data_IF_884494009008
#
_entry.id   IF_884494009008
#
_cell.length_a   1.000
_cell.length_b   1.000
_cell.length_c   1.000
_cell.angle_alpha   90.00
_cell.angle_beta   90.00
_cell.angle_gamma   90.00
#
_symmetry.space_group_name_H-M   'P 1'
#
loop_
_entity.id
_entity.type
_entity.pdbx_description
1 polymer ?
#
# COMPACT_ATOMS: atom_id res chain seq x y z
N UNK A 1 -5.82 -3.38 0.50
CA UNK A 1 -4.83 -3.99 0.48
C UNK A 1 -4.03 -4.44 -0.31
N UNK A 2 -3.41 -3.83 -1.59
CA UNK A 2 -2.60 -4.07 -2.37
C UNK A 2 -1.08 -3.81 -2.24
N UNK A 3 0.00 -4.98 -2.01
CA UNK A 3 0.68 -5.34 -1.55
C UNK A 3 1.69 -6.61 -2.44
N UNK A 4 2.84 -6.57 -2.83
CA UNK A 4 3.27 -8.48 -3.01
C UNK A 4 3.52 -8.93 -2.30
N UNK A 5 2.93 -9.12 -1.32
CA UNK A 5 2.52 -10.28 -0.30
C UNK A 5 1.08 -11.07 -0.63
N UNK A 6 0.14 -10.11 -1.30
CA UNK A 6 -1.14 -10.40 -1.95
C UNK A 6 -1.39 -10.02 -3.46
N UNK A 7 0.00 -10.71 -4.23
CA UNK A 7 0.09 -10.83 -5.54
C UNK A 7 0.68 -12.86 -5.41
N UNK A 8 -0.37 -13.04 -6.27
CA UNK A 8 0.53 -15.02 -6.30
C UNK A 8 0.79 -14.95 -7.70
N UNK A 9 2.12 -15.88 -7.70
CA UNK A 9 2.41 -15.97 -9.62
C UNK A 9 1.83 -17.54 -9.19
N UNK A 10 1.07 -17.72 -10.53
CA UNK A 10 0.80 -19.45 -11.07
C UNK A 10 2.30 -19.64 -11.67
N UNK A 11 2.08 -21.30 -12.18
CA UNK A 11 3.01 -21.98 -12.50
C UNK A 11 3.45 -21.34 -13.77
N UNK A 12 2.46 -20.81 -14.43
CA UNK A 12 3.09 -20.11 -15.99
C UNK A 12 3.62 -18.73 -15.61
N UNK A 13 3.98 -18.28 -14.19
CA UNK A 13 4.66 -16.35 -14.07
C UNK A 13 3.15 -15.89 -14.49
N UNK A 14 1.99 -16.19 -14.49
CA UNK A 14 0.87 -15.08 -14.32
C UNK A 14 0.88 -14.66 -12.84
N UNK A 15 0.78 -13.37 -12.94
CA UNK A 15 0.46 -12.72 -11.84
C UNK A 15 -0.66 -12.60 -11.43
N UNK A 16 -1.67 -13.16 -10.10
CA UNK A 16 -3.12 -12.95 -9.66
C UNK A 16 -2.85 -12.11 -8.39
N UNK A 17 -4.03 -11.52 -8.09
CA UNK A 17 -4.16 -10.42 -6.62
C UNK A 17 -5.20 -11.36 -6.14
N UNK A 18 -4.77 -11.49 -4.65
CA UNK A 18 -5.58 -12.04 -3.58
C UNK A 18 -5.72 -11.43 -2.58
N UNK A 19 -6.02 -12.11 -1.48
CA UNK A 19 -6.61 -11.71 -0.23
C UNK A 19 -7.34 -10.86 -0.16
N UNK A 20 -8.89 -10.99 -0.66
CA UNK A 20 -10.17 -9.79 -0.60
C UNK A 20 -10.71 -9.64 0.52
N UNK A 21 -10.06 -10.13 1.69
CA UNK A 21 -10.43 -9.82 3.45
C UNK A 21 -10.71 -8.53 3.55
N UNK A 22 -10.01 -7.62 3.18
CA UNK A 22 -10.50 -6.28 3.09
C UNK A 22 -10.28 -5.19 1.91
N UNK A 23 -11.15 -6.30 1.24
CA UNK A 23 -12.35 -5.69 -0.36
C UNK A 23 -13.01 -4.86 0.29
N UNK A 24 -13.78 -3.68 -0.80
CA UNK A 24 -15.07 -3.20 -0.84
C UNK A 24 -15.22 -2.70 -1.57
N UNK A 25 -16.76 -2.57 -1.35
CA UNK A 25 -17.68 -2.23 -2.43
C UNK A 25 -17.63 -0.40 -2.81
N UNK A 26 -17.35 0.37 -2.80
CA UNK A 26 -17.07 1.41 -3.20
C UNK A 26 -18.19 2.07 -3.95
N UNK A 27 -19.28 1.40 -3.64
CA UNK A 27 -20.43 1.72 -4.90
C UNK A 27 -21.79 1.46 -3.48
N UNK A 28 -21.73 0.47 -2.66
CA UNK A 28 -22.78 -0.02 -1.76
C UNK A 28 -22.16 0.46 -0.42
N UNK A 29 -21.42 0.42 -0.35
CA UNK A 29 -21.06 0.68 1.50
C UNK A 29 -20.63 2.34 1.93
N UNK A 30 -21.30 2.57 1.93
CA UNK A 30 -21.52 4.51 2.57
C UNK A 30 -21.23 4.66 3.92
N UNK A 31 -21.43 3.45 4.71
CA UNK A 31 -21.32 3.47 6.10
C UNK A 31 -20.49 2.53 6.71
N UNK A 32 -19.15 1.83 6.31
CA UNK A 32 -18.48 1.19 6.75
C UNK A 32 -17.83 2.19 8.11
N UNK A 33 -17.92 1.82 9.17
CA UNK A 33 -16.76 2.59 10.25
C UNK A 33 -15.76 1.25 10.70
N UNK A 34 -14.44 1.45 10.35
CA UNK A 34 -13.58 0.72 10.68
C UNK A 34 -14.06 0.22 12.48
N UNK A 35 -14.14 -0.51 13.20
CA UNK A 35 -14.37 -0.25 14.39
C UNK A 35 -13.21 -1.55 14.75
N UNK A 36 -12.41 -0.69 15.51
CA UNK A 36 -11.48 -1.08 16.34
C UNK A 36 -9.90 -1.29 16.14
N UNK A 37 -8.92 -1.43 17.03
CA UNK A 37 -7.85 -1.91 16.97
C UNK A 37 -6.90 -2.59 16.08
N UNK A 38 -7.33 -3.02 14.45
CA UNK A 38 -7.21 -3.44 13.27
C UNK A 38 -5.29 -3.25 13.03
N UNK A 39 -4.68 -3.96 12.87
CA UNK A 39 -3.58 -4.20 12.38
C UNK A 39 -2.95 -3.90 10.92
N UNK A 40 -3.62 -2.57 10.87
CA UNK A 40 -3.61 -2.03 8.90
C UNK A 40 -2.06 -2.01 8.55
N UNK A 41 -1.98 -2.39 7.15
CA UNK A 41 -0.90 -1.64 6.24
C UNK A 41 -0.09 -0.67 6.13
N UNK A 42 0.01 0.11 7.43
CA UNK A 42 0.21 1.72 7.37
C UNK A 42 1.16 1.82 5.78
N UNK A 43 1.83 1.32 5.77
CA UNK A 43 3.34 1.76 4.90
C UNK A 43 2.74 1.45 3.50
N UNK A 44 1.72 0.67 3.29
CA UNK A 44 1.15 0.82 1.82
C UNK A 44 -0.13 2.19 1.41
N UNK A 45 -1.00 2.45 2.83
CA UNK A 45 -1.47 2.96 2.71
C UNK A 45 -1.35 4.69 2.34
N UNK A 46 -2.40 5.34 1.18
CA UNK A 46 -2.00 6.88 1.13
C UNK A 46 -2.59 7.80 1.96
N UNK A 47 -2.50 9.17 2.26
CA UNK A 47 -2.00 9.70 3.11
C UNK A 47 -3.60 10.06 3.39
N UNK A 48 -4.45 10.03 2.45
CA UNK A 48 -5.80 10.15 3.04
C UNK A 48 -6.57 8.97 3.64
N UNK A 49 -6.05 7.77 3.51
CA UNK A 49 -6.27 6.52 3.99
C UNK A 49 -6.27 6.46 5.60
N UNK A 50 -4.61 7.44 5.87
CA UNK A 50 -3.91 6.94 7.28
C UNK A 50 -4.75 8.23 8.11
N UNK A 51 -4.84 9.60 6.92
CA UNK A 51 -5.57 10.58 8.61
C UNK A 51 -7.00 10.69 8.62
N UNK A 52 -7.55 10.83 7.47
CA UNK A 52 -8.83 10.93 7.11
C UNK A 52 -9.96 9.02 6.92
N UNK A 53 -9.28 8.20 6.89
CA UNK A 53 -10.07 7.09 6.80
C UNK A 53 -10.89 7.10 5.28
N UNK A 54 -10.57 7.48 4.22
CA UNK A 54 -10.61 7.42 2.98
C UNK A 54 -9.75 6.76 1.90
N UNK A 55 -10.70 5.90 1.53
CA UNK A 55 -10.83 4.52 0.92
C UNK A 55 -11.37 4.57 -1.39
N UNK A 56 -10.66 4.48 -1.36
CA UNK A 56 -10.81 4.97 -2.82
C UNK A 56 -10.28 4.02 -3.97
N UNK A 57 -10.62 4.03 -5.25
CA UNK A 57 -9.66 3.49 -6.32
C UNK A 57 -8.20 4.31 -6.51
N UNK A 58 -8.34 5.61 -6.12
CA UNK A 58 -7.28 6.83 -5.93
C UNK A 58 -6.51 5.84 -5.27
N UNK A 59 -6.98 6.15 -3.76
CA UNK A 59 -5.95 5.03 -2.59
C UNK A 59 -5.40 4.06 -3.24
N UNK A 60 -6.07 3.11 -3.84
CA UNK A 60 -5.40 1.74 -4.19
C UNK A 60 -4.09 2.04 -5.30
N UNK A 61 -4.31 3.47 -6.46
CA UNK A 61 -3.29 3.44 -6.88
C UNK A 61 -2.04 3.99 -6.11
N UNK A 62 -2.13 4.40 -5.43
CA UNK A 62 -1.17 4.83 -4.02
C UNK A 62 -0.37 3.59 -3.97
N UNK A 63 -0.91 2.54 -3.14
CA UNK A 63 -0.60 1.41 -2.80
C UNK A 63 -0.08 0.49 -3.81
N UNK A 64 -0.61 0.60 -5.20
CA UNK A 64 -0.28 -0.34 -6.67
C UNK A 64 1.43 0.46 -6.94
N UNK A 65 1.58 1.99 -6.26
CA UNK A 65 2.72 2.71 -6.65
C UNK A 65 4.23 1.89 -5.22
N UNK A 66 3.52 1.66 -4.47
CA UNK A 66 4.32 0.67 -2.91
C UNK A 66 4.43 -0.47 -3.78
N UNK A 67 3.54 -1.14 -4.36
CA UNK A 67 3.61 -2.41 -4.83
C UNK A 67 4.77 -2.54 -6.09
N UNK A 68 4.84 -1.62 -6.99
CA UNK A 68 5.84 -1.04 -7.81
C UNK A 68 7.05 -1.16 -7.12
N UNK A 69 6.99 -0.07 -6.00
CA UNK A 69 9.08 0.03 -5.66
C UNK A 69 8.77 -1.78 -5.32
N UNK A 70 8.40 -2.36 -4.45
CA UNK A 70 8.26 -3.74 -4.17
C UNK A 70 9.01 -4.66 -5.13
N UNK A 71 8.57 -4.59 -6.17
CA UNK A 71 8.70 -5.71 -7.56
C UNK A 71 10.17 -4.91 -7.74
N UNK A 72 10.32 -3.82 -8.04
CA UNK A 72 11.46 -3.32 -8.97
C UNK A 72 12.94 -3.38 -7.40
N UNK A 73 12.44 -3.45 -6.05
CA UNK A 73 13.67 -3.68 -5.22
C UNK A 73 13.16 -5.16 -4.71
N UNK A 74 13.24 -6.24 -5.40
CA UNK A 74 12.96 -7.63 -5.42
C UNK A 74 12.46 -7.63 -4.38
N UNK A 75 11.48 -7.27 -3.59
CA UNK A 75 10.80 -7.66 -2.67
C UNK A 75 11.23 -6.93 -0.97
N UNK A 76 12.20 -5.96 -1.11
CA UNK A 76 12.76 -4.96 0.36
C UNK A 76 10.80 -4.69 0.86
N UNK A 77 11.38 -4.77 2.03
CA UNK A 77 10.07 -3.72 3.33
C UNK A 77 10.37 -2.29 2.60
N UNK A 78 9.26 -1.51 2.25
CA UNK A 78 8.98 -0.18 1.78
C UNK A 78 9.42 0.38 3.15
N UNK A 79 9.89 1.55 2.78
CA UNK A 79 10.57 3.18 3.85
C UNK A 79 11.30 1.84 4.63
N UNK A 80 12.56 1.68 4.05
CA UNK A 80 13.68 0.49 4.43
C UNK A 80 14.09 1.88 5.77
N UNK A 81 14.12 0.71 6.56
CA UNK A 81 15.30 2.14 8.43
C UNK A 81 14.53 2.62 8.61
N UNK A 82 13.07 2.66 8.51
CA UNK A 82 11.72 3.14 9.29
C UNK A 82 10.87 2.72 9.73
N UNK A 83 10.80 2.98 10.82
CA UNK A 83 10.12 2.42 12.31
C UNK A 83 8.21 3.18 11.95
N UNK A 84 7.40 2.46 11.74
CA UNK A 84 6.11 3.03 11.66
C UNK A 84 5.93 3.96 13.53
N UNK A 85 6.17 5.11 13.54
CA UNK A 85 6.01 6.11 14.55
C UNK A 85 5.72 7.48 14.18
N UNK A 86 5.53 8.68 15.37
CA UNK A 86 5.05 9.76 14.91
C UNK A 86 6.21 10.26 13.86
N UNK A 87 7.35 9.76 13.54
CA UNK A 87 8.40 10.30 12.30
C UNK A 87 7.87 9.97 11.24
N UNK A 88 7.31 8.89 11.24
CA UNK A 88 6.72 7.54 9.30
C UNK A 88 5.70 8.91 9.64
N UNK A 89 4.77 9.23 10.27
CA UNK A 89 2.97 9.69 9.93
C UNK A 89 3.49 11.34 9.37
N UNK A 90 4.70 12.07 9.97
CA UNK A 90 5.27 13.26 9.33
C UNK A 90 5.34 13.38 8.33
N UNK A 91 6.49 12.55 8.07
CA UNK A 91 7.15 12.27 6.53
C UNK A 91 6.00 12.43 6.03
N UNK A 92 5.20 11.31 5.98
CA UNK A 92 3.72 11.16 5.10
C UNK A 92 3.14 12.45 4.62
N UNK A 93 2.69 12.83 5.81
CA UNK A 93 2.09 14.31 5.31
C UNK A 93 2.90 15.51 4.91
N UNK A 94 4.53 15.33 5.03
CA UNK A 94 5.37 16.14 3.91
C UNK A 94 5.55 15.68 2.76
N UNK A 95 4.70 14.86 2.01
CA UNK A 95 4.66 15.02 1.01
C UNK A 95 6.06 13.98 0.46
N UNK A 96 6.73 13.00 1.41
CA UNK A 96 8.21 12.64 1.50
C UNK A 96 7.86 11.03 0.41
N UNK A 97 8.50 10.96 -0.76
CA UNK A 97 8.56 9.71 -1.48
C UNK A 97 9.83 9.01 -1.39
N UNK A 98 9.58 7.78 -1.05
CA UNK A 98 10.90 6.88 -1.64
C UNK A 98 11.76 7.48 -2.91
N UNK A 99 13.48 7.03 -2.47
CA UNK A 99 14.00 6.80 -3.91
C UNK A 99 13.99 5.85 -4.64
N UNK A 100 14.56 5.80 -6.03
CA UNK A 100 13.85 5.12 -7.39
C UNK A 100 14.87 3.62 -6.68
N UNK A 101 14.52 2.56 -6.33
CA UNK A 101 14.59 1.20 -6.12
C UNK A 101 15.53 0.56 -7.56
N UNK A 102 16.78 -0.21 -6.95
CA UNK A 102 17.83 -0.53 -7.47
C UNK A 102 17.71 -1.38 -8.88
N UNK A 103 16.45 -1.69 -9.32
CA UNK A 103 16.17 -2.10 -10.45
C UNK A 103 14.83 -1.61 -10.92
N UNK A 104 14.38 -0.62 -10.92
CA UNK A 104 13.74 0.50 -11.84
C UNK A 104 14.37 1.25 -12.95
N UNK A 105 13.80 1.10 -14.02
CA UNK A 105 14.22 1.86 -15.07
C UNK A 105 14.26 3.58 -14.92
N UNK A 106 15.60 4.02 -15.90
CA UNK A 106 15.39 5.65 -15.35
C UNK A 106 14.66 5.92 -15.91
N UNK A 107 13.71 6.03 -16.92
CA UNK A 107 12.97 6.16 -18.09
C UNK A 107 13.46 6.08 -19.21
#
# INVERSE_FOLDING_TARGET
>A
DVAARNVLLSDSLVAKICDFGLARDIMNDSNYVVRGNARLPVKWMSPESIFECVYTVQSDVWSYGILLWEIFSLGRSPYPDVLVDARFYKMIRCGYQMSQPDFAPDE
#
